data_IF_449784410806
#
_entry.id   IF_449784410806
#
_cell.length_a   1.000
_cell.length_b   1.000
_cell.length_c   1.000
_cell.angle_alpha   90.00
_cell.angle_beta   90.00
_cell.angle_gamma   90.00
#
_symmetry.space_group_name_H-M   'P 1'
#
loop_
_entity.id
_entity.type
_entity.pdbx_description
1 polymer ?
#
# COMPACT_ATOMS: atom_id res chain seq x y z
N UNK A 1 -11.25 -1.10 -24.31
CA UNK A 1 -12.84 0.07 -24.46
C UNK A 1 -13.66 -0.22 -22.93
N UNK A 2 -13.76 0.72 -22.24
CA UNK A 2 -14.60 0.85 -21.06
C UNK A 2 -15.50 0.14 -20.96
N UNK A 3 -15.84 -0.66 -20.51
CA UNK A 3 -17.47 -1.06 -19.67
C UNK A 3 -18.25 0.36 -20.01
N UNK A 4 -19.46 0.40 -20.35
CA UNK A 4 -20.39 1.67 -20.11
C UNK A 4 -21.24 1.23 -19.39
N UNK A 5 -21.53 0.24 -18.49
CA UNK A 5 -22.63 -0.43 -17.32
C UNK A 5 -22.01 -1.73 -16.49
N UNK A 6 -22.31 -1.71 -15.44
CA UNK A 6 -21.89 -3.17 -14.98
C UNK A 6 -23.43 -3.46 -14.06
N UNK A 7 -23.58 -4.58 -13.19
CA UNK A 7 -24.73 -5.32 -13.12
C UNK A 7 -24.30 -5.44 -11.57
N UNK A 8 -25.08 -4.72 -11.16
CA UNK A 8 -25.67 -4.99 -9.45
C UNK A 8 -25.46 -6.40 -9.14
N UNK A 9 -25.08 -6.89 -7.55
CA UNK A 9 -25.16 -7.76 -7.20
C UNK A 9 -25.87 -7.89 -5.71
N UNK A 10 -26.94 -8.75 -5.58
CA UNK A 10 -27.27 -9.09 -4.07
C UNK A 10 -26.13 -10.12 -3.11
N UNK A 11 -26.43 -9.85 -2.08
CA UNK A 11 -25.34 -10.98 -1.19
C UNK A 11 -25.41 -12.42 -1.46
N UNK A 12 -26.05 -13.12 -2.51
CA UNK A 12 -26.61 -14.11 -2.48
C UNK A 12 -25.98 -13.95 -3.98
N UNK A 13 -25.10 -13.14 -4.59
CA UNK A 13 -24.71 -13.33 -6.01
C UNK A 13 -25.54 -13.26 -7.14
N UNK A 14 -26.89 -12.95 -7.10
CA UNK A 14 -27.57 -12.51 -8.15
C UNK A 14 -27.88 -11.31 -8.59
N UNK A 15 -27.94 -11.24 -9.53
CA UNK A 15 -28.13 -9.64 -10.36
C UNK A 15 -29.47 -9.38 -10.17
N UNK A 16 -29.45 -7.89 -9.38
CA UNK A 16 -30.54 -7.51 -9.23
C UNK A 16 -30.99 -6.40 -10.28
N UNK A 17 -30.55 -5.39 -10.33
CA UNK A 17 -29.64 -4.33 -11.07
C UNK A 17 -28.64 -3.88 -11.94
N UNK A 18 -28.75 -2.78 -12.74
CA UNK A 18 -27.71 -2.56 -13.67
C UNK A 18 -27.61 -0.81 -13.45
N UNK A 19 -26.24 -0.57 -13.63
CA UNK A 19 -26.15 0.77 -13.40
C UNK A 19 -25.25 1.53 -14.34
N UNK A 20 -25.08 2.08 -14.66
CA UNK A 20 -24.06 3.28 -15.57
C UNK A 20 -22.97 3.49 -15.02
N UNK A 21 -21.41 2.93 -15.23
CA UNK A 21 -20.44 3.21 -14.81
C UNK A 21 -20.26 4.69 -15.13
N UNK A 22 -19.41 5.93 -14.28
CA UNK A 22 -18.87 7.09 -14.14
C UNK A 22 -17.62 7.35 -15.01
N UNK A 23 -17.27 8.13 -15.69
CA UNK A 23 -15.94 8.47 -16.58
C UNK A 23 -14.82 8.27 -16.54
N UNK A 24 -14.59 7.99 -14.93
CA UNK A 24 -13.84 7.47 -13.98
C UNK A 24 -13.12 6.35 -14.88
N UNK A 25 -13.91 5.64 -14.95
CA UNK A 25 -13.58 4.17 -15.26
C UNK A 25 -12.97 4.16 -16.88
N UNK A 26 -13.25 5.15 -17.48
CA UNK A 26 -12.64 5.68 -18.80
C UNK A 26 -11.31 5.92 -19.10
N UNK A 27 -11.19 6.59 -18.10
CA UNK A 27 -9.81 6.90 -18.09
C UNK A 27 -8.42 6.40 -18.27
N UNK A 28 -7.69 7.03 -19.40
CA UNK A 28 -6.45 6.58 -20.07
C UNK A 28 -5.81 5.83 -18.60
N UNK A 29 -5.13 4.32 -18.84
CA UNK A 29 -4.07 3.71 -18.02
C UNK A 29 -2.94 4.20 -18.01
N UNK A 30 -2.42 5.52 -17.20
CA UNK A 30 -0.79 5.84 -16.77
C UNK A 30 -0.28 5.28 -15.37
N UNK A 31 0.41 4.01 -15.72
CA UNK A 31 1.11 3.19 -14.82
C UNK A 31 2.06 4.05 -14.49
N UNK A 32 3.03 4.99 -14.38
CA UNK A 32 4.13 6.06 -14.41
C UNK A 32 3.53 6.81 -13.43
N UNK A 33 2.17 7.80 -13.80
CA UNK A 33 1.53 8.16 -12.82
C UNK A 33 1.18 7.57 -11.63
N UNK A 34 0.79 6.77 -11.98
CA UNK A 34 0.20 5.63 -10.61
C UNK A 34 1.54 5.40 -9.69
N UNK A 35 2.57 4.66 -10.41
CA UNK A 35 3.94 4.54 -9.49
C UNK A 35 4.39 5.88 -8.91
N UNK A 36 4.31 6.72 -8.99
CA UNK A 36 4.49 7.83 -8.51
C UNK A 36 3.57 8.39 -7.76
N UNK A 37 2.37 8.53 -7.87
CA UNK A 37 1.60 8.51 -6.71
C UNK A 37 2.04 7.78 -5.88
N UNK A 38 2.33 6.47 -5.28
CA UNK A 38 1.92 5.58 -4.77
C UNK A 38 3.35 5.48 -3.74
N UNK A 39 4.72 5.79 -4.86
CA UNK A 39 6.11 6.81 -4.18
C UNK A 39 5.82 7.20 -3.07
N UNK A 40 4.96 8.60 -3.44
CA UNK A 40 4.61 10.22 -2.64
C UNK A 40 3.97 9.51 -1.55
N UNK A 41 2.89 9.00 -1.42
CA UNK A 41 2.28 8.02 -0.62
C UNK A 41 3.14 7.32 0.28
N UNK A 42 3.92 6.54 -0.29
CA UNK A 42 4.60 5.59 0.70
C UNK A 42 6.15 6.26 1.13
N UNK A 43 6.59 7.28 1.09
CA UNK A 43 7.49 8.55 1.49
C UNK A 43 7.08 9.02 2.54
N UNK A 44 5.74 9.33 2.65
CA UNK A 44 5.46 9.84 3.71
C UNK A 44 5.10 9.34 4.98
N UNK A 45 4.71 8.06 5.43
CA UNK A 45 5.16 6.91 5.81
C UNK A 45 6.16 6.81 6.94
N UNK A 46 7.43 7.07 6.28
CA UNK A 46 8.54 6.93 6.34
C UNK A 46 8.98 7.79 7.69
N UNK A 47 9.15 7.13 8.96
CA UNK A 47 9.73 7.30 10.34
C UNK A 47 10.94 7.53 10.06
N UNK A 48 11.15 9.24 10.19
CA UNK A 48 12.87 10.12 10.18
C UNK A 48 13.58 9.55 11.06
N UNK A 49 14.84 8.61 10.49
CA UNK A 49 15.95 7.84 11.60
C UNK A 49 17.37 8.77 11.50
N UNK A 50 18.06 8.50 12.50
CA UNK A 50 19.32 9.04 12.76
C UNK A 50 20.53 8.68 13.30
N UNK A 51 21.39 8.83 13.17
CA UNK A 51 22.60 8.32 13.94
C UNK A 51 22.91 9.83 15.06
N UNK A 52 23.42 9.52 16.32
CA UNK A 52 23.78 9.88 17.45
C UNK A 52 25.08 11.08 16.17
N UNK A 53 24.93 11.97 16.92
CA UNK A 53 25.75 13.08 15.75
C UNK A 53 27.34 12.98 16.59
N UNK A 54 27.41 12.47 17.93
CA UNK A 54 28.75 12.08 18.40
C UNK A 54 29.17 10.79 18.55
N UNK A 55 28.20 10.17 17.82
CA UNK A 55 28.52 8.55 17.85
C UNK A 55 30.03 8.38 17.11
N UNK A 56 31.27 7.77 17.77
CA UNK A 56 32.33 7.68 17.95
C UNK A 56 33.21 8.76 17.06
N UNK A 57 32.76 10.01 17.87
CA UNK A 57 33.33 11.04 18.48
C UNK A 57 33.97 11.23 19.47
N UNK A 58 33.14 10.52 20.56
CA UNK A 58 33.93 11.00 22.17
C UNK A 58 34.94 10.65 22.77
N UNK A 59 36.20 11.04 22.26
CA UNK A 59 37.15 10.49 22.26
C UNK A 59 38.13 11.79 22.10
N UNK A 60 39.18 11.17 23.08
CA UNK A 60 40.47 12.57 23.59
C UNK A 60 41.52 12.20 22.04
N UNK A 61 41.00 11.30 21.11
CA UNK A 61 42.43 10.69 20.33
C UNK A 61 42.98 11.76 19.11
N UNK A 62 44.25 11.80 18.61
CA UNK A 62 45.06 12.43 18.26
C UNK A 62 46.03 12.16 17.15
N UNK A 63 46.32 12.57 16.37
CA UNK A 63 47.38 11.74 15.18
C UNK A 63 48.74 12.12 15.87
N UNK A 64 49.42 10.76 15.58
CA UNK A 64 50.68 10.88 16.15
C UNK A 64 51.75 11.83 15.46
N UNK A 65 51.82 11.89 14.14
CA UNK A 65 52.57 12.63 13.08
C UNK A 65 53.06 11.24 12.35
N UNK A 66 54.16 11.68 11.44
CA UNK A 66 55.36 10.64 10.67
C UNK A 66 56.24 10.19 11.41
N UNK A 67 56.94 9.64 11.14
CA UNK A 67 58.24 9.06 11.48
C UNK A 67 58.15 8.54 12.90
N UNK A 68 57.28 7.32 13.03
CA UNK A 68 56.94 6.58 14.06
C UNK A 68 56.81 5.06 13.23
N UNK A 69 57.25 4.83 12.02
CA UNK A 69 56.66 3.54 12.02
C UNK A 69 55.31 3.26 11.93
N UNK A 70 53.98 3.93 12.26
CA UNK A 70 52.81 3.52 12.09
C UNK A 70 52.41 4.61 11.03
N UNK A 71 50.51 4.15 10.65
CA UNK A 71 50.00 5.30 10.01
C UNK A 71 49.29 6.10 10.82
N UNK A 72 48.64 7.22 10.64
CA UNK A 72 49.04 8.77 10.81
C UNK A 72 47.16 8.73 11.27
N UNK A 73 46.55 7.35 11.74
CA UNK A 73 45.40 7.81 12.15
C UNK A 73 45.46 8.25 13.53
N UNK A 74 44.08 9.05 13.98
CA UNK A 74 44.32 9.28 15.11
C UNK A 74 44.16 8.10 16.01
N UNK A 75 45.24 8.14 17.42
CA UNK A 75 45.04 6.97 18.74
C UNK A 75 44.70 8.28 19.83
N UNK A 76 44.45 7.15 20.78
CA UNK A 76 44.17 7.45 22.05
C UNK A 76 45.34 8.01 22.57
N UNK A 77 45.77 9.01 23.52
CA UNK A 77 46.97 9.38 24.34
C UNK A 77 47.43 8.68 25.30
N UNK A 78 46.67 7.34 25.68
CA UNK A 78 47.30 6.30 26.26
C UNK A 78 47.64 4.94 25.72
N UNK A 79 46.62 5.00 24.40
CA UNK A 79 46.41 3.67 24.19
C UNK A 79 46.82 3.71 23.08
N UNK A 80 47.79 2.96 22.15
CA UNK A 80 47.65 2.70 20.63
C UNK A 80 46.68 2.85 20.20
N UNK A 81 46.02 2.46 20.11
CA UNK A 81 44.27 1.89 19.78
C UNK A 81 43.89 3.62 18.83
N UNK A 82 43.57 3.29 17.91
CA UNK A 82 42.96 3.98 16.69
C UNK A 82 41.43 4.23 16.91
N UNK A 83 41.16 5.53 17.11
CA UNK A 83 39.97 5.94 17.40
C UNK A 83 39.48 6.99 16.42
N UNK A 84 38.49 7.77 16.38
CA UNK A 84 37.64 8.79 15.91
C UNK A 84 37.57 8.42 14.22
N UNK A 85 38.24 8.35 13.50
CA UNK A 85 38.42 8.40 11.94
C UNK A 85 37.32 7.31 10.99
N UNK A 86 36.56 7.06 10.32
CA UNK A 86 35.84 6.23 9.74
C UNK A 86 36.89 5.20 9.06
N UNK A 87 37.07 4.05 9.28
CA UNK A 87 37.64 2.75 8.82
C UNK A 87 38.28 2.26 10.80
N UNK A 88 38.48 2.69 11.35
CA UNK A 88 38.32 2.35 12.71
C UNK A 88 37.42 1.63 13.82
N UNK A 89 37.99 0.17 14.50
CA UNK A 89 36.80 0.12 14.97
C UNK A 89 36.28 0.76 15.76
N UNK A 90 35.12 0.97 16.31
CA UNK A 90 34.28 1.68 17.62
C UNK A 90 34.90 3.29 17.04
N UNK A 91 35.44 3.69 15.41
CA UNK A 91 35.41 5.35 15.08
C UNK A 91 34.06 5.83 14.54
N UNK A 92 33.89 7.29 14.34
CA UNK A 92 32.55 7.85 13.14
C UNK A 92 32.59 6.70 12.37
N UNK A 93 31.13 6.76 11.80
CA UNK A 93 31.21 6.56 10.38
C UNK A 93 30.98 7.48 9.34
N UNK A 94 31.32 7.78 8.11
CA UNK A 94 31.60 8.66 7.06
C UNK A 94 29.97 8.62 6.70
N UNK A 95 29.78 9.94 7.06
CA UNK A 95 28.09 10.45 5.98
C UNK A 95 26.93 9.23 7.01
N UNK A 96 26.52 8.91 8.28
CA UNK A 96 25.69 8.57 8.69
C UNK A 96 24.40 8.97 8.64
N UNK A 97 23.30 8.16 8.26
CA UNK A 97 21.89 8.87 8.19
C UNK A 97 21.72 9.89 9.08
N UNK A 98 21.35 11.30 8.72
CA UNK A 98 20.64 12.60 9.52
C UNK A 98 19.15 12.19 9.18
N UNK A 99 18.59 12.46 10.86
CA UNK A 99 17.59 12.51 10.59
C UNK A 99 16.17 13.89 10.06
N UNK A 100 17.26 15.12 9.85
CA UNK A 100 17.03 15.99 9.09
C UNK A 100 16.67 15.99 7.31
N UNK A 101 17.37 14.63 6.79
CA UNK A 101 17.08 13.86 5.82
C UNK A 101 15.07 14.68 5.27
N UNK A 102 15.15 15.41 4.09
CA UNK A 102 13.95 15.36 3.51
C UNK A 102 13.66 13.74 2.60
N UNK A 103 12.89 12.89 3.36
CA UNK A 103 12.20 12.16 2.98
C UNK A 103 10.91 12.09 2.07
N UNK A 104 10.21 12.92 2.24
CA UNK A 104 8.71 13.15 1.79
C UNK A 104 9.13 13.54 0.54
N UNK A 105 8.46 12.89 -0.26
CA UNK A 105 8.17 13.56 -2.12
C UNK A 105 7.24 14.29 -1.98
N UNK A 106 6.87 15.10 -2.65
CA UNK A 106 5.80 16.20 -2.81
C UNK A 106 5.20 16.06 -4.25
N UNK A 107 3.60 15.84 -4.56
CA UNK A 107 3.32 15.09 -5.72
C UNK A 107 2.18 16.82 -5.96
N UNK A 108 2.22 16.96 -7.08
CA UNK A 108 0.92 17.86 -7.28
C UNK A 108 -0.41 17.33 -7.24
N UNK A 109 -1.34 18.40 -6.83
CA UNK A 109 -2.86 18.05 -6.56
C UNK A 109 -3.70 17.40 -8.15
N UNK A 110 -3.69 18.21 -9.09
CA UNK A 110 -4.23 17.49 -10.35
C UNK A 110 -3.55 16.43 -10.89
N UNK A 111 -2.16 15.91 -10.72
CA UNK A 111 -1.29 14.84 -10.74
C UNK A 111 -2.25 13.37 -9.90
N UNK A 112 -2.22 13.78 -8.83
CA UNK A 112 -2.61 13.06 -7.56
C UNK A 112 -3.80 12.43 -7.87
N UNK A 113 -5.03 13.04 -8.12
CA UNK A 113 -6.36 12.96 -8.72
C UNK A 113 -6.47 12.23 -9.98
N UNK A 114 -5.92 12.49 -10.87
CA UNK A 114 -5.11 11.71 -12.23
C UNK A 114 -4.96 10.30 -11.77
N UNK A 115 -4.01 10.35 -11.18
CA UNK A 115 -3.52 8.73 -10.54
C UNK A 115 -4.34 7.75 -9.85
N UNK A 116 -5.71 8.69 -9.07
CA UNK A 116 -6.24 7.58 -8.54
C UNK A 116 -7.39 7.26 -9.46
N UNK A 117 -7.94 8.31 -10.81
CA UNK A 117 -8.52 7.86 -11.83
C UNK A 117 -8.41 6.42 -12.44
N UNK A 118 -7.22 6.74 -13.06
CA UNK A 118 -5.81 5.98 -13.64
C UNK A 118 -6.42 4.29 -12.93
N UNK A 119 -5.84 4.75 -11.65
CA UNK A 119 -5.84 3.40 -10.52
C UNK A 119 -7.40 2.75 -10.62
N UNK A 120 -8.72 3.79 -10.35
CA UNK A 120 -9.80 3.26 -10.33
C UNK A 120 -10.13 2.62 -12.25
N UNK A 121 -10.05 2.84 -12.77
CA UNK A 121 -10.12 2.47 -14.54
C UNK A 121 -9.47 1.17 -14.61
N UNK A 122 -8.25 1.04 -13.93
CA UNK A 122 -7.47 -0.38 -14.15
C UNK A 122 -8.54 -1.82 -13.06
N UNK A 123 -9.26 -1.40 -12.30
CA UNK A 123 -9.90 -2.19 -11.96
C UNK A 123 -11.28 -2.79 -12.38
N UNK A 124 -11.23 -1.75 -13.19
CA UNK A 124 -13.00 -2.16 -14.37
C UNK A 124 -12.55 -3.30 -15.21
N UNK A 125 -11.37 -3.58 -15.57
CA UNK A 125 -10.89 -4.74 -16.64
C UNK A 125 -10.91 -5.64 -15.69
N UNK A 126 -10.97 -6.96 -16.14
CA UNK A 126 -10.46 -8.52 -15.58
C UNK A 126 -9.05 -9.01 -16.14
N UNK A 127 -8.43 -8.27 -17.16
CA UNK A 127 -7.18 -8.40 -17.59
C UNK A 127 -6.45 -8.03 -16.55
N UNK A 128 -6.39 -6.51 -16.50
CA UNK A 128 -5.73 -6.11 -15.22
C UNK A 128 -5.80 -6.67 -14.30
N UNK A 129 -6.60 -6.94 -13.57
CA UNK A 129 -6.86 -7.56 -12.29
C UNK A 129 -6.53 -8.79 -12.06
N UNK A 130 -6.63 -10.14 -13.45
CA UNK A 130 -5.79 -11.36 -13.58
C UNK A 130 -4.60 -11.02 -13.36
N UNK A 131 -3.66 -10.06 -14.37
CA UNK A 131 -2.27 -9.96 -15.12
C UNK A 131 -1.79 -9.72 -13.39
N UNK A 132 -2.39 -8.91 -12.58
CA UNK A 132 -1.51 -8.77 -10.95
C UNK A 132 -1.49 -9.74 -10.19
N UNK A 133 -2.66 -10.93 -10.98
CA UNK A 133 -1.97 -12.01 -9.67
C UNK A 133 -3.18 -12.90 -8.61
N UNK A 134 -4.26 -11.99 -9.04
CA UNK A 134 -6.01 -12.35 -8.59
C UNK A 134 -6.34 -13.63 -9.04
N UNK A 135 -7.08 -14.29 -8.08
CA UNK A 135 -8.14 -15.12 -8.87
C UNK A 135 -9.25 -14.92 -8.87
N UNK A 136 -9.69 -14.53 -10.24
CA UNK A 136 -11.17 -14.33 -10.76
C UNK A 136 -11.96 -14.72 -11.44
N UNK A 137 -11.53 -16.22 -11.18
CA UNK A 137 -12.55 -16.53 -12.53
C UNK A 137 -13.97 -16.83 -12.10
N UNK A 138 -14.11 -17.22 -11.14
CA UNK A 138 -15.59 -17.52 -10.77
C UNK A 138 -16.21 -15.87 -10.18
N UNK A 139 -15.83 -14.28 -10.55
CA UNK A 139 -16.09 -13.59 -10.54
C UNK A 139 -17.01 -12.80 -11.51
N UNK A 140 -18.21 -13.09 -11.07
CA UNK A 140 -19.30 -12.46 -12.15
C UNK A 140 -19.01 -11.67 -13.44
N UNK A 141 -19.07 -10.70 -12.54
CA UNK A 141 -18.32 -8.84 -13.62
C UNK A 141 -17.41 -7.83 -12.81
N UNK A 142 -16.63 -7.05 -13.77
CA UNK A 142 -16.06 -6.15 -13.56
C UNK A 142 -16.85 -4.57 -13.95
N UNK A 143 -16.59 -3.76 -13.02
CA UNK A 143 -15.89 -3.89 -11.87
C UNK A 143 -17.15 -4.03 -11.12
N UNK A 144 -16.79 -5.32 -10.00
CA UNK A 144 -18.07 -5.63 -9.37
C UNK A 144 -18.78 -4.99 -8.29
N UNK A 145 -19.90 -4.66 -8.88
CA UNK A 145 -20.98 -3.82 -7.66
C UNK A 145 -21.91 -4.74 -6.81
N UNK A 146 -22.12 -4.51 -5.54
CA UNK A 146 -23.21 -4.86 -5.18
C UNK A 146 -23.86 -3.68 -4.04
N UNK A 147 -25.12 -4.26 -4.02
CA UNK A 147 -26.18 -3.71 -3.19
C UNK A 147 -25.62 -3.18 -1.60
N UNK A 148 -26.21 -2.12 -1.19
CA UNK A 148 -25.87 -1.28 -0.37
C UNK A 148 -25.98 -2.23 1.01
N UNK A 149 -26.86 -3.31 1.02
CA UNK A 149 -26.99 -4.58 2.17
C UNK A 149 -25.54 -4.73 2.82
N UNK A 150 -24.35 -4.57 1.80
CA UNK A 150 -22.99 -4.88 2.33
C UNK A 150 -22.34 -4.16 2.75
N UNK A 151 -22.87 -2.72 3.43
CA UNK A 151 -22.65 -1.94 3.98
C UNK A 151 -22.91 -2.14 5.52
N UNK A 152 -23.96 -2.92 5.93
CA UNK A 152 -24.55 -3.18 7.26
C UNK A 152 -24.33 -4.57 7.56
N UNK A 153 -23.27 -5.15 7.38
CA UNK A 153 -23.17 -6.98 7.34
C UNK A 153 -22.18 -6.55 8.39
N UNK A 154 -22.33 -7.13 9.72
CA UNK A 154 -21.24 -6.64 11.20
C UNK A 154 -20.95 -7.75 11.66
N UNK A 155 -21.40 -9.04 11.65
CA UNK A 155 -21.06 -10.41 11.72
C UNK A 155 -20.05 -11.14 10.48
N UNK A 156 -19.03 -11.55 10.59
CA UNK A 156 -17.44 -12.02 9.79
C UNK A 156 -17.95 -13.27 8.78
N UNK A 157 -19.74 -14.02 10.05
CA UNK A 157 -19.71 -14.95 9.48
C UNK A 157 -20.69 -15.00 7.80
N UNK A 158 -21.41 -13.81 8.19
CA UNK A 158 -22.44 -13.24 6.83
C UNK A 158 -21.46 -12.82 5.94
N UNK A 159 -20.74 -11.90 6.06
CA UNK A 159 -19.55 -11.62 5.21
C UNK A 159 -19.09 -12.65 4.36
N UNK A 160 -19.00 -13.78 5.02
CA UNK A 160 -18.06 -14.86 4.75
C UNK A 160 -18.62 -15.72 3.64
N UNK A 161 -20.52 -15.93 3.72
CA UNK A 161 -20.91 -16.44 3.17
C UNK A 161 -21.57 -15.24 1.65
N UNK A 162 -21.35 -14.00 1.95
CA UNK A 162 -21.97 -13.05 0.84
C UNK A 162 -20.51 -12.94 -0.23
N UNK A 163 -19.10 -13.02 0.27
CA UNK A 163 -18.20 -12.96 -0.40
C UNK A 163 -17.58 -14.56 -0.96
N UNK A 164 -17.99 -15.66 -0.68
CA UNK A 164 -18.85 -17.05 -1.09
C UNK A 164 -19.48 -16.92 -2.43
N UNK A 165 -20.65 -16.43 -2.18
CA UNK A 165 -21.70 -16.42 -3.81
C UNK A 165 -21.64 -15.05 -4.36
N UNK A 166 -20.50 -14.55 -3.99
CA UNK A 166 -19.72 -13.19 -5.01
C UNK A 166 -18.75 -13.91 -5.94
N UNK A 167 -18.55 -15.00 -5.33
CA UNK A 167 -16.97 -15.76 -6.41
C UNK A 167 -15.75 -15.09 -5.61
N UNK A 168 -15.52 -13.75 -5.26
CA UNK A 168 -14.47 -13.66 -4.53
C UNK A 168 -13.48 -14.92 -3.03
N UNK A 169 -14.22 -15.63 -2.51
CA UNK A 169 -13.64 -16.37 -1.77
C UNK A 169 -12.08 -16.86 -2.07
N UNK A 170 -12.32 -17.61 -3.57
CA UNK A 170 -10.64 -18.30 -3.99
C UNK A 170 -9.68 -17.15 -3.47
N UNK A 171 -9.79 -16.07 -3.78
CA UNK A 171 -8.41 -14.41 -3.82
C UNK A 171 -8.03 -14.21 -2.27
N UNK A 172 -9.17 -14.54 -1.69
CA UNK A 172 -8.97 -14.95 0.26
C UNK A 172 -8.15 -15.64 0.26
N UNK A 173 -8.65 -16.50 -0.05
CA UNK A 173 -7.98 -18.53 0.39
C UNK A 173 -6.32 -18.13 -0.34
N UNK A 174 -6.07 -17.96 -1.08
CA UNK A 174 -4.80 -17.80 -1.71
C UNK A 174 -3.84 -16.50 -0.75
N UNK A 175 -4.63 -15.58 -0.05
CA UNK A 175 -4.21 -14.26 0.62
C UNK A 175 -3.54 -15.42 1.60
N UNK A 176 -4.61 -16.04 2.62
CA UNK A 176 -4.32 -17.17 3.56
C UNK A 176 -3.47 -18.19 3.19
N UNK A 177 -3.19 -18.54 2.27
CA UNK A 177 -1.86 -19.68 2.26
C UNK A 177 -0.64 -18.85 2.56
N UNK A 178 -0.98 -17.62 1.79
CA UNK A 178 0.81 -17.04 1.21
C UNK A 178 1.18 -16.11 2.67
N UNK A 179 0.66 -16.52 3.76
CA UNK A 179 1.16 -15.82 5.05
C UNK A 179 2.16 -16.70 5.04
N UNK A 180 3.23 -15.89 5.74
CA UNK A 180 4.94 -16.68 5.54
C UNK A 180 5.44 -15.83 6.67
N UNK A 181 6.71 -16.36 7.13
CA UNK A 181 7.72 -15.87 8.26
C UNK A 181 8.38 -14.62 7.08
N UNK A 182 8.42 -13.67 6.97
CA UNK A 182 9.11 -12.55 6.46
C UNK A 182 10.70 -12.85 6.73
N UNK A 183 11.44 -13.37 5.21
CA UNK A 183 12.64 -13.28 5.22
C UNK A 183 13.74 -11.94 5.54
N UNK A 184 15.13 -12.09 6.04
CA UNK A 184 15.34 -11.09 6.59
C UNK A 184 14.91 -10.26 8.05
N UNK A 185 16.42 -9.68 8.24
CA UNK A 185 16.02 -8.95 9.72
C UNK A 185 14.93 -8.04 10.13
N UNK A 186 13.77 -8.00 9.16
CA UNK A 186 12.43 -7.45 9.24
C UNK A 186 11.80 -8.20 10.50
N UNK A 187 12.10 -9.10 10.32
CA UNK A 187 11.56 -10.07 11.72
C UNK A 187 11.16 -9.77 12.97
N UNK A 188 12.63 -9.29 13.40
CA UNK A 188 12.92 -8.86 14.37
C UNK A 188 12.27 -7.45 14.58
N UNK A 189 11.78 -6.78 13.85
CA UNK A 189 11.68 -5.15 14.04
C UNK A 189 9.98 -5.30 14.08
N UNK A 190 9.27 -6.29 14.55
CA UNK A 190 7.63 -6.09 14.86
C UNK A 190 7.38 -6.69 13.18
N UNK A 191 8.18 -6.86 11.80
CA UNK A 191 7.41 -7.12 10.86
C UNK A 191 7.32 -8.60 10.49
N UNK A 192 6.71 -9.36 11.07
CA UNK A 192 7.23 -10.97 11.20
C UNK A 192 6.10 -11.65 10.19
N UNK A 193 5.42 -11.18 10.06
CA UNK A 193 4.82 -12.01 8.81
C UNK A 193 4.85 -11.13 7.73
N UNK A 194 4.26 -11.81 6.20
CA UNK A 194 4.37 -11.39 5.06
C UNK A 194 2.78 -11.95 4.65
N UNK A 195 2.18 -11.37 3.76
CA UNK A 195 1.15 -12.04 3.21
C UNK A 195 0.78 -11.17 2.23
N UNK A 196 0.22 -12.06 1.19
CA UNK A 196 -0.17 -11.49 -0.28
C UNK A 196 -1.21 -9.94 0.08
N UNK A 197 -1.54 -9.05 -1.46
CA UNK A 197 -2.93 -8.47 -1.29
C UNK A 197 -3.90 -9.03 -1.93
N UNK A 198 -5.43 -8.77 -0.83
CA UNK A 198 -6.70 -9.58 -1.62
C UNK A 198 -7.69 -8.33 -1.60
N UNK A 199 -8.85 -8.56 -1.51
CA UNK A 199 -9.64 -7.75 -1.87
C UNK A 199 -9.78 -6.66 -1.80
N UNK A 200 -10.82 -5.45 -2.20
CA UNK A 200 -10.33 -3.94 -1.36
C UNK A 200 -12.12 -4.04 -1.50
N UNK A 201 -13.02 -3.67 -0.48
CA UNK A 201 -14.22 -3.41 -0.60
C UNK A 201 -14.31 -1.64 0.01
N UNK A 202 -15.18 -0.91 -0.88
CA UNK A 202 -15.05 0.22 -1.60
C UNK A 202 -16.47 0.56 -0.96
N UNK A 203 -16.85 1.33 -0.12
CA UNK A 203 -17.87 1.73 0.60
C UNK A 203 -18.51 3.29 0.80
N UNK A 204 -19.61 3.66 1.20
CA UNK A 204 -19.61 5.36 1.19
C UNK A 204 -19.83 5.64 2.92
N UNK A 205 -20.39 4.77 3.59
CA UNK A 205 -20.65 4.80 4.77
C UNK A 205 -20.30 3.36 5.54
N UNK A 206 -19.73 3.19 7.01
CA UNK A 206 -19.17 2.69 7.88
C UNK A 206 -20.54 2.27 8.40
N UNK A 207 -21.14 1.15 8.24
CA UNK A 207 -22.50 0.91 9.06
C UNK A 207 -22.11 -1.00 10.23
N UNK A 208 -21.13 -1.21 9.92
CA UNK A 208 -20.19 -1.86 11.04
C UNK A 208 -19.38 -3.38 10.00
N UNK A 209 -19.33 -2.93 8.89
CA UNK A 209 -18.34 -3.99 7.60
C UNK A 209 -17.19 -3.79 7.90
N UNK A 210 -16.47 -2.68 8.49
CA UNK A 210 -14.99 -2.33 9.19
C UNK A 210 -14.65 -3.51 9.99
N UNK A 211 -15.40 -3.99 10.88
CA UNK A 211 -15.42 -4.55 12.10
C UNK A 211 -15.56 -6.25 11.33
N UNK A 212 -16.19 -6.67 10.51
CA UNK A 212 -16.54 -8.02 10.16
C UNK A 212 -15.83 -7.95 9.25
N UNK A 213 -15.00 -7.14 8.40
CA UNK A 213 -14.11 -7.27 7.13
C UNK A 213 -12.50 -7.81 8.09
N UNK A 214 -12.44 -6.85 9.50
CA UNK A 214 -10.78 -6.89 9.67
C UNK A 214 -10.27 -8.25 10.24
N UNK A 215 -11.33 -9.37 10.36
CA UNK A 215 -10.99 -10.64 10.79
C UNK A 215 -10.19 -11.45 9.32
N UNK A 216 -10.61 -10.86 8.21
CA UNK A 216 -10.17 -11.50 7.09
C UNK A 216 -9.26 -11.20 6.50
N UNK A 217 -8.01 -12.45 6.28
CA UNK A 217 -6.77 -11.85 6.09
C UNK A 217 -6.42 -11.12 4.40
N UNK A 218 -5.86 -9.94 4.32
CA UNK A 218 -6.11 -9.35 3.06
C UNK A 218 -7.05 -8.70 2.49
N UNK A 219 -8.22 -8.62 3.05
CA UNK A 219 -9.38 -7.77 2.47
C UNK A 219 -9.36 -6.51 3.48
N UNK A 220 -9.19 -5.70 2.58
CA UNK A 220 -9.13 -4.13 3.32
C UNK A 220 -10.50 -3.68 2.57
N UNK A 221 -10.83 -2.65 3.74
CA UNK A 221 -12.10 -1.52 3.65
C UNK A 221 -11.94 -0.08 3.47
N UNK A 222 -12.36 0.68 2.42
CA UNK A 222 -12.28 2.04 2.43
C UNK A 222 -13.35 2.66 2.04
N UNK A 223 -13.48 3.94 2.38
CA UNK A 223 -14.41 4.84 2.52
C UNK A 223 -14.25 5.77 0.72
N UNK A 224 -14.83 6.18 -0.12
CA UNK A 224 -14.87 6.53 -1.32
C UNK A 224 -14.01 8.06 -1.37
N UNK A 225 -14.30 8.79 -0.26
CA UNK A 225 -13.77 9.73 0.08
C UNK A 225 -12.06 9.99 0.89
N UNK A 226 -12.34 8.76 1.24
CA UNK A 226 -10.58 8.15 1.68
C UNK A 226 -9.98 7.59 0.80
N UNK A 227 -10.35 7.54 -0.55
CA UNK A 227 -9.56 6.42 -1.31
C UNK A 227 -8.58 7.11 -2.08
N UNK A 228 -7.43 6.42 -2.30
CA UNK A 228 -6.03 7.00 -2.35
C UNK A 228 -5.60 5.85 -3.60
N UNK A 229 -4.73 6.32 -4.55
CA UNK A 229 -3.86 5.43 -4.99
C UNK A 229 -3.39 4.24 -5.03
N UNK A 230 -2.76 4.16 -3.32
CA UNK A 230 -1.88 3.03 -2.96
C UNK A 230 -2.87 1.78 -2.54
N UNK A 231 -4.17 2.42 -2.07
CA UNK A 231 -5.45 1.12 -1.75
C UNK A 231 -5.88 0.34 -2.79
N UNK A 232 -5.24 1.13 -3.93
CA UNK A 232 -6.14 0.70 -5.62
C UNK A 232 -4.71 -0.06 -6.47
N UNK A 233 -3.51 0.54 -5.59
CA UNK A 233 -2.54 0.22 -6.59
C UNK A 233 -1.20 -0.37 -5.92
N UNK A 234 -1.71 -1.33 -4.59
CA UNK A 234 -0.74 -1.50 -3.57
C UNK A 234 0.80 -1.81 -4.45
N UNK A 235 1.79 -1.69 -3.91
CA UNK A 235 3.04 -2.12 -4.34
C UNK A 235 3.39 -1.59 -5.72
N UNK A 236 2.72 -0.57 -6.58
CA UNK A 236 2.76 0.31 -7.40
C UNK A 236 1.98 -0.42 -9.25
N UNK A 237 1.60 -1.69 -8.76
CA UNK A 237 1.16 -2.41 -9.14
C UNK A 237 -0.72 -1.93 -9.56
N UNK A 238 -1.01 -1.51 -10.51
CA UNK A 238 -2.85 -1.24 -10.93
C UNK A 238 -3.84 -2.32 -10.64
N UNK A 239 -4.79 -2.51 -10.74
CA UNK A 239 -5.40 -3.32 -10.92
C UNK A 239 -5.91 -4.48 -9.33
N UNK A 240 -5.97 -3.88 -8.88
CA UNK A 240 -6.57 -4.67 -7.84
C UNK A 240 -8.18 -5.28 -7.47
N UNK A 241 -8.19 -6.65 -7.05
CA UNK A 241 -9.59 -6.84 -6.89
C UNK A 241 -10.74 -5.86 -6.04
N UNK A 242 -11.47 -5.41 -6.85
CA UNK A 242 -12.35 -4.00 -5.53
C UNK A 242 -13.64 -4.55 -5.95
N UNK A 243 -14.46 -4.29 -4.60
CA UNK A 243 -15.74 -4.78 -4.69
C UNK A 243 -16.19 -3.33 -4.40
N UNK A 244 -17.46 -2.72 -5.16
CA UNK A 244 -17.93 -1.51 -5.09
C UNK A 244 -19.54 -1.83 -4.44
N UNK A 245 -19.17 -0.83 -3.85
CA UNK A 245 -20.93 -0.40 -3.44
C UNK A 245 -22.09 0.39 -4.57
N UNK A 246 -23.10 0.27 -4.70
CA UNK A 246 -23.89 0.79 -5.70
C UNK A 246 -23.61 2.37 -4.83
N UNK A 247 -24.02 2.90 -3.97
CA UNK A 247 -23.58 4.58 -2.98
C UNK A 247 -22.45 4.77 -3.55
N UNK A 248 -21.26 3.56 -3.43
CA UNK A 248 -20.25 3.85 -3.75
C UNK A 248 -20.00 4.46 -5.01
N UNK A 249 -20.44 3.86 -6.02
CA UNK A 249 -20.42 4.27 -8.01
C UNK A 249 -20.98 5.64 -7.94
N UNK A 250 -21.89 6.15 -7.03
CA UNK A 250 -23.01 7.20 -7.43
C UNK A 250 -22.07 8.48 -6.78
N UNK A 251 -21.96 8.02 -5.70
CA UNK A 251 -20.58 9.31 -4.68
C UNK A 251 -19.19 9.61 -5.74
N UNK A 252 -18.59 8.14 -6.62
CA UNK A 252 -17.61 8.69 -7.03
C UNK A 252 -18.10 9.05 -8.00
N UNK A 253 -19.55 9.22 -8.86
CA UNK A 253 -20.04 10.02 -10.29
C UNK A 253 -19.88 11.37 -10.03
N UNK A 254 -20.39 12.04 -8.58
CA UNK A 254 -20.25 13.52 -8.33
C UNK A 254 -18.80 13.84 -8.11
N UNK A 255 -17.79 12.95 -7.48
CA UNK A 255 -16.53 13.50 -7.16
C UNK A 255 -15.93 13.34 -8.71
N UNK A 256 -16.06 13.06 -10.09
CA UNK A 256 -15.85 12.74 -11.18
C UNK A 256 -16.28 14.28 -12.17
N UNK A 257 -17.60 14.95 -11.48
CA UNK A 257 -17.97 15.87 -12.07
C UNK A 257 -17.57 17.48 -11.40
N UNK A 258 -16.81 17.22 -10.56
CA UNK A 258 -16.50 18.27 -9.86
C UNK A 258 -15.25 18.77 -10.22
N UNK A 259 -15.06 19.91 -11.22
CA UNK A 259 -14.07 20.68 -11.46
C UNK A 259 -12.88 21.05 -9.79
#
# INVERSE_FOLDING_TARGET
MGKGSSKVFNLEGKSVDKIKLPEVFNTPLRPDVIRRAVISIQSHRIQPQGRDEMAGKRTVAESWGVNRGMSRVPRLKEMRTAAFAPGTVGGRAAHPPVSEKKIAKKMNKKERRFALFSAIAATGNKENVKARGHIVDDVPDFPLVVTEDLQSVKKAKDLKSALINLGVWPDIYRVKESIKVRAGKGKMRGRRKKQAVGPLIVINSDDGIVEAASNFPGVDVAQVDSLNAELLAPGTHFGRLTIWTRDSIEKLRALSRGD
#
